data_IF_094125979076
#
_entry.id   IF_094125979076
#
_cell.length_a   1.000
_cell.length_b   1.000
_cell.length_c   1.000
_cell.angle_alpha   90.00
_cell.angle_beta   90.00
_cell.angle_gamma   90.00
#
_symmetry.space_group_name_H-M   'P 1'
#
loop_
_entity.id
_entity.type
_entity.pdbx_description
1 polymer ?
#
# COMPACT_ATOMS: atom_id res chain seq x y z
N UNK A 1 -4.55 25.85 41.27
CA UNK A 1 -5.10 25.95 40.13
C UNK A 1 -4.23 24.52 39.71
N UNK A 2 -5.37 23.29 39.22
CA UNK A 2 -4.13 22.15 39.31
C UNK A 2 -3.18 22.14 38.13
N UNK A 3 -2.42 21.31 38.26
CA UNK A 3 -1.08 21.38 37.50
C UNK A 3 -1.30 20.76 36.19
N UNK A 4 -0.95 21.27 34.68
CA UNK A 4 -1.12 21.04 33.55
C UNK A 4 -0.30 19.98 33.60
N UNK A 5 -0.95 18.61 33.08
CA UNK A 5 -0.03 17.08 32.48
C UNK A 5 0.90 17.45 31.29
N UNK A 6 1.71 17.33 31.43
CA UNK A 6 2.82 17.38 30.03
C UNK A 6 2.19 16.43 29.11
N UNK A 7 2.05 17.22 27.97
CA UNK A 7 1.51 16.23 26.53
C UNK A 7 2.42 15.11 25.97
N UNK A 8 2.44 13.64 26.16
CA UNK A 8 3.52 13.14 25.49
C UNK A 8 2.85 13.21 24.30
N UNK A 9 4.23 13.53 23.88
CA UNK A 9 4.08 13.69 21.91
C UNK A 9 5.16 12.01 21.88
N UNK A 10 3.84 11.86 21.02
CA UNK A 10 4.37 10.32 20.62
C UNK A 10 5.53 10.51 19.94
N UNK A 11 6.83 9.47 19.96
CA UNK A 11 7.89 10.09 19.11
C UNK A 11 7.47 9.26 17.51
N UNK A 12 7.99 10.04 16.74
CA UNK A 12 7.81 9.16 14.94
C UNK A 12 8.13 8.18 15.35
N UNK A 13 7.32 7.26 14.70
CA UNK A 13 7.17 5.64 14.71
C UNK A 13 7.38 5.66 12.97
N UNK A 14 8.67 4.61 12.48
CA UNK A 14 8.71 4.20 11.39
C UNK A 14 7.55 3.09 11.25
N UNK A 15 6.98 3.08 10.06
CA UNK A 15 5.83 1.78 10.36
C UNK A 15 6.36 0.98 9.72
N UNK A 16 7.27 1.02 9.22
CA UNK A 16 7.53 -0.42 8.41
C UNK A 16 8.60 -1.12 9.13
N UNK A 17 9.12 -0.91 10.12
CA UNK A 17 10.55 -0.84 11.43
C UNK A 17 8.78 -2.03 12.37
N UNK A 18 8.68 -0.74 12.76
CA UNK A 18 7.27 -1.37 13.77
C UNK A 18 6.42 -2.51 12.83
N UNK A 19 6.29 -2.62 11.79
CA UNK A 19 5.48 -3.74 11.43
C UNK A 19 6.55 -5.22 10.93
N UNK A 20 7.76 -4.77 10.53
CA UNK A 20 8.40 -5.79 10.88
C UNK A 20 9.18 -6.67 12.04
N UNK A 21 9.00 -5.77 13.50
CA UNK A 21 9.43 -5.98 14.61
C UNK A 21 7.87 -6.88 15.29
N UNK A 22 6.67 -6.70 14.69
CA UNK A 22 5.71 -7.10 15.29
C UNK A 22 5.25 -8.96 14.37
N UNK A 23 5.63 -8.69 13.54
CA UNK A 23 5.82 -9.73 12.54
C UNK A 23 6.58 -10.91 13.43
N UNK A 24 7.96 -10.75 13.42
CA UNK A 24 9.39 -11.17 14.33
C UNK A 24 8.69 -11.63 15.48
N UNK A 25 7.82 -11.01 16.48
CA UNK A 25 7.27 -10.96 17.38
C UNK A 25 6.09 -12.21 17.52
N UNK A 26 5.32 -12.27 16.59
CA UNK A 26 4.21 -13.01 16.13
C UNK A 26 4.95 -14.18 15.74
N UNK A 27 5.75 -14.48 15.07
CA UNK A 27 6.21 -15.13 14.50
C UNK A 27 6.95 -16.55 15.80
N UNK A 28 7.93 -15.91 16.44
CA UNK A 28 8.41 -16.11 17.90
C UNK A 28 7.52 -16.97 18.79
N UNK A 29 6.25 -16.11 18.57
CA UNK A 29 5.18 -16.31 20.17
C UNK A 29 4.25 -17.73 19.22
N UNK A 30 4.15 -17.98 17.87
CA UNK A 30 3.90 -19.33 17.12
C UNK A 30 4.91 -20.20 17.29
N UNK A 31 6.04 -20.11 17.27
CA UNK A 31 7.01 -21.14 17.33
C UNK A 31 6.48 -21.42 18.98
N UNK A 32 6.67 -20.68 19.88
CA UNK A 32 6.93 -20.81 21.55
C UNK A 32 5.74 -21.31 21.58
N UNK A 33 4.09 -21.41 20.84
CA UNK A 33 2.90 -21.82 21.18
C UNK A 33 3.48 -23.45 20.99
N UNK A 34 3.69 -23.37 19.75
CA UNK A 34 4.10 -24.64 18.96
C UNK A 34 4.64 -25.95 19.91
N UNK A 35 6.00 -25.17 20.24
CA UNK A 35 7.05 -26.12 21.05
C UNK A 35 5.96 -26.24 22.16
N UNK A 36 5.43 -25.33 22.82
CA UNK A 36 4.86 -25.87 24.12
C UNK A 36 3.77 -26.81 24.15
N UNK A 37 2.86 -26.86 23.08
CA UNK A 37 1.87 -28.09 22.71
C UNK A 37 2.60 -29.29 22.16
N UNK A 38 3.62 -29.37 21.92
CA UNK A 38 4.00 -30.79 21.82
C UNK A 38 4.97 -31.21 23.45
N UNK A 39 5.42 -30.21 24.04
CA UNK A 39 5.33 -30.45 25.14
C UNK A 39 4.38 -31.09 26.10
N UNK A 40 2.95 -30.70 25.59
CA UNK A 40 2.39 -31.42 26.42
C UNK A 40 1.62 -32.63 26.19
N UNK A 41 1.69 -32.64 24.42
CA UNK A 41 1.55 -33.79 24.00
C UNK A 41 2.56 -35.42 24.46
N UNK A 42 3.58 -34.63 25.20
CA UNK A 42 4.41 -35.71 25.40
C UNK A 42 4.48 -35.88 26.66
N UNK A 43 3.65 -35.27 27.38
CA UNK A 43 3.45 -35.34 28.74
C UNK A 43 1.85 -36.19 28.87
N UNK A 44 1.12 -36.12 27.80
CA UNK A 44 -0.07 -36.66 27.99
C UNK A 44 0.00 -38.20 27.48
N UNK A 45 1.29 -38.72 27.00
CA UNK A 45 1.49 -39.91 26.39
C UNK A 45 0.52 -39.77 25.12
N UNK A 46 -0.01 -38.47 24.53
CA UNK A 46 -0.47 -38.91 22.52
C UNK A 46 0.35 -38.29 22.05
N UNK A 47 1.81 -38.88 22.33
CA UNK A 47 2.98 -38.73 21.34
C UNK A 47 2.67 -39.92 20.50
N UNK A 48 2.21 -39.67 19.16
CA UNK A 48 2.43 -41.10 18.39
C UNK A 48 3.47 -40.53 17.30
N UNK A 49 3.79 -41.54 17.45
CA UNK A 49 5.65 -41.77 17.17
C UNK A 49 5.51 -41.07 15.76
N UNK A 50 5.70 -39.82 15.60
CA UNK A 50 6.73 -39.26 14.19
C UNK A 50 7.53 -40.23 13.77
N UNK A 51 7.36 -40.78 12.87
CA UNK A 51 8.64 -41.42 11.54
C UNK A 51 9.23 -39.99 11.10
N UNK A 52 10.93 -39.87 11.48
CA UNK A 52 11.08 -38.76 10.65
C UNK A 52 10.99 -38.35 8.87
N UNK A 53 9.62 -39.03 8.52
CA UNK A 53 9.35 -39.08 7.16
C UNK A 53 8.59 -37.32 6.81
N UNK A 54 7.76 -37.06 7.85
CA UNK A 54 6.90 -36.21 7.43
C UNK A 54 7.68 -34.29 7.52
N UNK A 55 8.46 -34.50 7.09
CA UNK A 55 9.38 -33.23 6.56
C UNK A 55 9.45 -33.57 5.15
N UNK A 56 8.97 -34.49 4.56
CA UNK A 56 8.95 -34.82 3.39
C UNK A 56 7.85 -36.20 3.03
N UNK A 57 6.31 -35.76 2.66
CA UNK A 57 5.69 -36.06 1.65
C UNK A 57 4.44 -35.40 2.56
N UNK A 58 3.35 -34.85 1.98
CA UNK A 58 1.92 -34.47 1.96
C UNK A 58 1.61 -35.24 0.55
N UNK A 59 1.06 -36.16 -0.01
CA UNK A 59 0.45 -37.12 -1.10
C UNK A 59 0.52 -38.15 -0.72
N UNK A 60 -0.66 -39.42 -0.46
CA UNK A 60 -2.24 -39.02 -1.09
C UNK A 60 -2.63 -40.09 0.01
N UNK A 61 -3.98 -39.67 0.54
CA UNK A 61 -5.48 -39.70 -0.06
C UNK A 61 -6.17 -40.81 0.48
N UNK A 62 -7.36 -40.44 1.17
CA UNK A 62 -8.93 -41.46 0.96
C UNK A 62 -9.85 -40.55 1.27
N UNK A 63 -10.72 -40.26 0.86
CA UNK A 63 -12.18 -39.80 0.92
C UNK A 63 -12.60 -38.17 1.52
N UNK A 64 -12.87 -37.70 0.62
CA UNK A 64 -13.99 -36.85 0.50
C UNK A 64 -13.55 -35.56 -0.91
N UNK A 65 -14.22 -35.29 -1.70
CA UNK A 65 -14.43 -34.34 -3.18
C UNK A 65 -13.93 -33.25 -2.88
N UNK A 66 -12.45 -32.81 -3.05
CA UNK A 66 -12.06 -31.34 -2.89
C UNK A 66 -11.26 -31.74 -4.60
N UNK A 67 -11.87 -30.64 -5.36
CA UNK A 67 -10.86 -31.02 -6.05
C UNK A 67 -9.89 -30.04 -6.84
N UNK A 68 -8.59 -31.10 -6.30
CA UNK A 68 -7.50 -30.45 -6.69
C UNK A 68 -6.86 -30.14 -7.58
N UNK A 69 -6.23 -28.93 -7.61
CA UNK A 69 -6.35 -28.31 -9.01
C UNK A 69 -4.90 -28.69 -9.77
N UNK A 70 -5.19 -29.23 -10.57
CA UNK A 70 -4.52 -30.21 -11.61
C UNK A 70 -2.78 -29.49 -11.35
N UNK A 71 -1.43 -30.29 -11.11
CA UNK A 71 -0.08 -29.95 -11.12
C UNK A 71 0.16 -28.90 -12.24
N UNK A 72 0.50 -27.26 -12.51
CA UNK A 72 1.17 -26.98 -13.17
C UNK A 72 2.11 -27.31 -13.80
N UNK A 73 2.19 -27.75 -15.09
CA UNK A 73 3.45 -27.71 -15.68
C UNK A 73 4.91 -26.54 -15.20
N UNK A 74 6.01 -27.84 -14.95
CA UNK A 74 6.56 -26.78 -14.43
C UNK A 74 7.73 -26.46 -15.27
N UNK A 75 7.13 -24.86 -15.43
CA UNK A 75 7.83 -24.56 -16.32
C UNK A 75 9.78 -24.59 -16.59
N UNK A 76 10.21 -24.51 -17.72
CA UNK A 76 12.04 -25.02 -17.53
C UNK A 76 12.41 -23.51 -17.40
N UNK A 77 13.32 -23.61 -16.43
CA UNK A 77 14.44 -22.52 -15.71
C UNK A 77 14.73 -21.65 -16.77
N UNK A 78 14.36 -20.55 -16.97
CA UNK A 78 14.75 -19.74 -18.04
C UNK A 78 16.37 -19.50 -17.84
N UNK A 79 16.84 -19.63 -19.07
CA UNK A 79 18.59 -19.39 -18.75
C UNK A 79 19.08 -18.16 -17.98
N UNK A 80 20.28 -18.11 -17.43
CA UNK A 80 20.75 -17.05 -16.61
C UNK A 80 20.70 -15.91 -17.07
N UNK A 81 21.06 -15.80 -18.49
CA UNK A 81 21.45 -14.31 -19.78
C UNK A 81 20.01 -14.14 -20.08
N UNK A 82 19.11 -14.95 -20.23
CA UNK A 82 17.58 -14.14 -20.27
C UNK A 82 16.86 -13.62 -18.62
N UNK A 83 17.49 -14.36 -17.53
CA UNK A 83 16.89 -13.85 -16.31
C UNK A 83 17.44 -12.30 -16.43
N UNK A 84 18.85 -12.39 -16.48
CA UNK A 84 19.23 -11.30 -16.20
C UNK A 84 18.96 -9.66 -17.05
N UNK A 85 18.44 -10.31 -18.49
CA UNK A 85 17.84 -9.51 -20.04
C UNK A 85 16.24 -9.02 -18.69
N UNK A 86 15.54 -10.07 -18.51
CA UNK A 86 14.09 -9.98 -17.92
C UNK A 86 14.20 -8.82 -16.51
N UNK A 87 15.17 -8.80 -15.74
CA UNK A 87 15.56 -7.96 -14.48
C UNK A 87 16.04 -6.81 -15.02
N UNK A 88 16.87 -6.44 -16.10
CA UNK A 88 17.43 -5.32 -16.41
C UNK A 88 15.71 -4.70 -17.27
N UNK A 89 14.74 -4.58 -17.89
CA UNK A 89 14.45 -4.37 -18.84
C UNK A 89 12.81 -4.41 -17.54
N UNK A 90 12.77 -5.17 -16.61
CA UNK A 90 11.77 -4.53 -15.26
C UNK A 90 12.70 -3.30 -14.32
N UNK A 91 13.40 -3.27 -14.39
CA UNK A 91 14.43 -2.22 -13.23
C UNK A 91 14.05 -1.00 -14.19
N UNK A 92 14.17 -0.47 -15.69
CA UNK A 92 14.24 0.43 -16.39
C UNK A 92 12.63 0.59 -16.98
N UNK A 93 11.99 -0.27 -17.10
CA UNK A 93 10.63 0.14 -16.70
C UNK A 93 10.24 0.35 -15.38
N UNK A 94 10.03 0.11 -14.45
CA UNK A 94 10.09 1.11 -13.03
C UNK A 94 10.37 2.28 -13.01
N UNK A 95 11.96 2.61 -13.51
CA UNK A 95 12.62 3.43 -13.91
C UNK A 95 11.42 4.71 -14.74
N UNK A 96 11.24 4.57 -15.68
CA UNK A 96 10.78 4.93 -16.44
C UNK A 96 9.26 5.28 -16.75
N UNK A 97 8.39 4.64 -15.57
CA UNK A 97 6.86 4.57 -14.87
C UNK A 97 7.11 5.76 -13.54
N UNK A 98 7.96 5.54 -12.63
CA UNK A 98 8.56 6.86 -11.59
C UNK A 98 8.99 8.50 -12.14
N UNK A 99 9.94 8.44 -13.51
CA UNK A 99 9.88 9.19 -14.39
C UNK A 99 8.53 9.85 -15.16
N UNK A 100 7.63 9.38 -15.02
CA UNK A 100 6.33 9.70 -16.09
C UNK A 100 5.22 10.17 -15.11
N UNK A 101 5.38 9.65 -13.70
CA UNK A 101 4.75 9.87 -12.62
C UNK A 101 5.08 10.95 -12.32
N UNK A 102 6.61 11.50 -11.86
CA UNK A 102 6.70 12.61 -11.11
C UNK A 102 6.73 14.00 -12.73
N UNK A 103 7.03 13.33 -13.97
CA UNK A 103 6.30 14.61 -14.48
C UNK A 103 5.15 14.99 -14.58
N UNK A 104 4.13 13.86 -14.74
CA UNK A 104 2.68 14.42 -15.02
C UNK A 104 2.32 14.66 -13.82
N UNK A 105 3.07 14.57 -12.49
CA UNK A 105 2.35 15.71 -11.40
C UNK A 105 3.04 17.15 -11.24
N UNK A 106 4.40 16.92 -11.94
CA UNK A 106 4.94 18.14 -11.83
C UNK A 106 4.02 19.02 -12.60
N UNK A 107 3.37 18.50 -14.32
CA UNK A 107 2.64 18.89 -15.55
C UNK A 107 1.42 19.44 -14.57
N UNK A 108 0.82 18.52 -13.91
CA UNK A 108 -0.30 18.93 -13.18
C UNK A 108 -0.26 20.28 -11.91
N UNK A 109 0.88 19.78 -11.52
CA UNK A 109 0.75 21.33 -10.68
C UNK A 109 0.94 22.35 -11.11
N UNK A 110 1.81 22.47 -12.49
CA UNK A 110 2.10 23.46 -13.01
C UNK A 110 0.55 24.29 -13.12
N UNK A 111 -0.46 23.47 -14.49
CA UNK A 111 -1.38 23.77 -15.49
C UNK A 111 -2.34 24.44 -13.85
N UNK A 112 -2.52 24.01 -12.94
CA UNK A 112 -3.23 24.26 -11.92
C UNK A 112 -2.66 25.28 -11.35
N UNK A 113 -1.54 26.15 -10.99
CA UNK A 113 -1.02 27.43 -10.98
C UNK A 113 -1.31 28.25 -11.67
N UNK A 114 -1.10 27.94 -13.23
CA UNK A 114 -1.29 28.77 -14.08
C UNK A 114 -2.62 28.72 -14.40
N UNK A 115 -3.66 28.36 -14.02
CA UNK A 115 -5.13 28.28 -13.51
C UNK A 115 -5.58 29.00 -12.94
N UNK A 116 -5.04 29.02 -11.87
CA UNK A 116 -5.62 29.51 -10.65
C UNK A 116 -4.61 31.14 -10.73
N UNK A 117 -3.80 31.46 -11.20
CA UNK A 117 -3.12 33.00 -11.26
C UNK A 117 -4.08 33.51 -12.75
N UNK A 118 -4.38 33.08 -13.75
CA UNK A 118 -5.67 33.43 -14.66
C UNK A 118 -7.07 34.10 -13.90
N UNK A 119 -7.05 32.76 -12.88
CA UNK A 119 -8.38 33.04 -12.32
C UNK A 119 -8.39 33.92 -11.73
N UNK A 120 -6.92 34.37 -10.79
CA UNK A 120 -6.95 35.52 -9.58
C UNK A 120 -6.69 37.05 -10.46
N UNK A 121 -6.49 37.37 -11.55
CA UNK A 121 -6.31 38.17 -12.47
C UNK A 121 -7.54 38.79 -13.31
N UNK A 122 -8.50 37.66 -13.55
CA UNK A 122 -9.82 37.87 -13.75
C UNK A 122 -10.43 38.63 -12.31
N UNK A 123 -10.19 37.86 -11.43
CA UNK A 123 -11.19 38.31 -10.46
C UNK A 123 -10.45 39.50 -9.75
N UNK A 124 -9.17 40.02 -10.24
CA UNK A 124 -8.66 41.44 -9.41
C UNK A 124 -8.86 42.35 -10.06
N UNK A 125 -9.30 42.49 -11.32
CA UNK A 125 -10.37 43.61 -11.87
C UNK A 125 -11.37 44.39 -10.92
N UNK A 126 -11.13 45.66 -11.14
CA UNK A 126 -12.02 46.69 -10.61
C UNK A 126 -12.59 47.59 -11.47
N UNK A 127 -13.72 48.02 -11.22
CA UNK A 127 -14.48 49.02 -11.87
C UNK A 127 -14.02 50.36 -11.38
N UNK A 128 -14.26 51.46 -12.45
CA UNK A 128 -13.73 52.90 -11.93
C UNK A 128 -13.41 53.57 -10.84
N UNK A 129 -14.62 53.09 -9.95
CA UNK A 129 -15.41 53.71 -8.74
C UNK A 129 -14.14 52.41 -7.55
N UNK A 130 -13.22 51.91 -7.66
CA UNK A 130 -12.81 50.76 -7.52
C UNK A 130 -13.50 49.83 -6.89
N UNK A 131 -14.58 49.41 -7.12
CA UNK A 131 -15.68 48.01 -6.73
C UNK A 131 -15.10 47.12 -7.27
N UNK A 132 -15.23 46.01 -7.32
CA UNK A 132 -14.74 45.08 -7.89
C UNK A 132 -15.50 44.39 -8.65
N UNK A 133 -14.91 43.98 -10.45
CA UNK A 133 -16.10 44.07 -11.46
C UNK A 133 -16.75 42.77 -11.29
N UNK A 134 -17.98 42.54 -11.23
CA UNK A 134 -18.46 41.25 -10.35
C UNK A 134 -18.92 40.79 -11.65
N UNK A 135 -18.98 40.97 -12.82
CA UNK A 135 -19.57 39.82 -14.03
C UNK A 135 -18.56 38.48 -13.91
N UNK A 136 -17.14 38.47 -13.73
CA UNK A 136 -16.29 37.34 -13.46
C UNK A 136 -16.75 36.70 -11.83
N UNK A 137 -17.33 37.01 -10.85
CA UNK A 137 -17.42 36.73 -9.86
C UNK A 137 -18.80 36.37 -9.80
N UNK A 138 -20.16 36.64 -10.43
CA UNK A 138 -21.04 35.91 -11.12
C UNK A 138 -20.97 34.65 -11.32
N UNK A 139 -20.16 34.97 -12.88
CA UNK A 139 -19.87 33.74 -12.92
C UNK A 139 -19.38 32.67 -12.25
N UNK A 140 -18.19 32.77 -11.50
CA UNK A 140 -18.00 31.75 -10.60
C UNK A 140 -19.02 31.14 -9.58
N UNK A 141 -20.04 32.06 -9.05
CA UNK A 141 -21.44 31.89 -7.85
C UNK A 141 -22.18 30.71 -8.48
N UNK A 142 -22.55 31.36 -10.47
CA UNK A 142 -23.09 30.51 -11.30
C UNK A 142 -22.65 28.92 -11.17
N UNK A 143 -21.30 29.18 -11.48
CA UNK A 143 -20.39 27.75 -12.03
C UNK A 143 -20.49 26.70 -10.60
N UNK A 144 -20.69 27.44 -9.67
CA UNK A 144 -20.70 26.98 -8.51
C UNK A 144 -22.25 26.06 -7.70
N UNK A 145 -23.13 27.64 -8.16
CA UNK A 145 -24.33 27.09 -8.22
C UNK A 145 -25.04 25.56 -9.03
N UNK A 146 -24.50 25.38 -10.48
CA UNK A 146 -24.23 24.57 -11.13
C UNK A 146 -23.73 22.89 -10.83
N UNK A 147 -22.74 23.16 -10.22
CA UNK A 147 -21.81 21.79 -9.60
C UNK A 147 -22.44 21.72 -8.39
N UNK A 148 -23.13 22.37 -7.74
CA UNK A 148 -23.76 22.07 -6.32
C UNK A 148 -25.24 21.44 -6.53
N UNK A 149 -26.00 21.77 -8.14
CA UNK A 149 -27.09 21.15 -8.80
C UNK A 149 -26.70 19.40 -9.10
N UNK A 150 -25.64 19.65 -10.10
CA UNK A 150 -25.47 18.69 -10.64
C UNK A 150 -24.72 17.41 -10.19
N UNK A 151 -23.93 17.69 -8.96
CA UNK A 151 -24.24 16.50 -8.11
C UNK A 151 -25.10 15.94 -7.06
#
# INVERSE_FOLDING_TARGET
>A
MPANKPYNKKKFVDRREAKSQDIKRALTHRARLRKNYFKLLEKEGLQESRKPEDDEADNEEQGEEKLKPKPKPKKKGINFEERAKIVKQRKEEKRKQKLERVQEKLNRIETKSKERALRKEQLKKTTTKGQPLMGPRINNLLDKIKKDIGN
#
